data_IF_479460294929
#
_entry.id   IF_479460294929
#
_cell.length_a   1.000
_cell.length_b   1.000
_cell.length_c   1.000
_cell.angle_alpha   90.00
_cell.angle_beta   90.00
_cell.angle_gamma   90.00
#
_symmetry.space_group_name_H-M   'P 1'
#
loop_
_entity.id
_entity.type
_entity.pdbx_description
1 polymer ?
#
# COMPACT_ATOMS: atom_id res chain seq x y z
N UNK A 1 17.08 6.61 10.70
CA UNK A 1 16.37 5.32 9.68
C UNK A 1 16.49 6.09 8.21
N UNK A 2 16.80 5.35 7.49
CA UNK A 2 16.79 5.72 6.10
C UNK A 2 15.13 5.68 5.75
N UNK A 3 14.65 6.10 4.45
CA UNK A 3 13.74 5.85 3.24
C UNK A 3 13.40 4.29 3.31
N UNK A 4 11.98 4.48 4.03
CA UNK A 4 11.89 3.00 3.89
C UNK A 4 9.97 2.53 2.99
N UNK A 5 10.46 1.64 1.81
CA UNK A 5 9.34 0.99 1.43
C UNK A 5 8.36 0.33 2.59
N UNK A 6 6.93 1.09 2.34
CA UNK A 6 6.51 0.28 3.39
C UNK A 6 4.96 -0.04 2.82
N UNK A 7 4.47 -1.38 2.89
CA UNK A 7 3.40 -1.95 2.80
C UNK A 7 2.02 -1.91 3.78
N UNK A 8 1.04 -1.80 3.78
CA UNK A 8 -0.30 -1.72 4.47
C UNK A 8 -1.75 -1.63 3.62
N UNK A 9 -2.08 -0.57 4.67
CA UNK A 9 -3.73 -0.36 3.95
C UNK A 9 -3.69 1.14 4.38
N UNK A 10 -5.10 1.78 3.48
CA UNK A 10 -5.21 3.61 4.01
C UNK A 10 -7.00 2.88 4.77
N UNK A 11 -7.03 3.28 5.53
CA UNK A 11 -8.73 3.82 6.33
C UNK A 11 -8.83 5.15 5.69
N UNK A 12 -9.85 5.38 4.75
CA UNK A 12 -10.27 6.43 3.96
C UNK A 12 -11.85 6.17 4.27
N UNK A 13 -12.37 7.52 4.79
CA UNK A 13 -13.59 7.88 5.20
C UNK A 13 -14.29 6.68 5.81
N UNK A 14 -13.45 5.90 6.83
CA UNK A 14 -14.14 4.70 7.47
C UNK A 14 -14.27 3.47 7.13
N UNK A 15 -13.87 3.78 5.88
CA UNK A 15 -13.01 2.31 4.94
C UNK A 15 -11.78 1.72 4.97
N UNK A 16 -11.67 0.56 5.06
CA UNK A 16 -10.64 -0.36 4.56
C UNK A 16 -10.31 -0.39 2.79
N UNK A 17 -8.95 0.41 2.71
CA UNK A 17 -8.75 0.62 0.98
C UNK A 17 -7.35 -0.16 1.21
N UNK A 18 -7.45 -1.54 0.27
CA UNK A 18 -6.00 -2.12 0.50
C UNK A 18 -5.74 -3.39 1.34
N UNK A 19 -6.77 -3.40 1.86
CA UNK A 19 -6.73 -3.95 3.24
C UNK A 19 -6.33 -5.47 2.84
N UNK A 20 -5.28 -6.49 3.60
CA UNK A 20 -5.18 -7.70 3.86
C UNK A 20 -4.84 -7.71 5.12
N UNK A 21 -6.09 -9.15 6.02
CA UNK A 21 -5.86 -9.24 7.04
C UNK A 21 -4.20 -10.17 7.19
N UNK A 22 -4.05 -10.61 8.74
CA UNK A 22 -2.92 -11.20 9.18
C UNK A 22 -2.84 -12.61 8.61
N UNK A 23 -3.73 -12.91 8.29
CA UNK A 23 -3.99 -14.39 8.10
C UNK A 23 -3.88 -14.56 6.58
N UNK A 24 -4.50 -13.45 6.17
CA UNK A 24 -4.42 -13.52 4.35
C UNK A 24 -2.49 -13.33 4.00
N UNK A 25 -2.33 -12.71 4.85
CA UNK A 25 -0.46 -12.62 4.28
C UNK A 25 0.31 -13.38 5.26
N UNK A 26 -0.13 -14.21 6.13
CA UNK A 26 0.39 -15.28 6.60
C UNK A 26 0.57 -16.83 5.51
N UNK A 27 -1.14 -16.16 4.90
CA UNK A 27 -1.03 -17.42 3.86
C UNK A 27 -0.55 -17.26 2.78
N UNK A 28 -0.35 -15.86 2.34
CA UNK A 28 0.76 -16.05 0.78
C UNK A 28 2.13 -16.24 1.40
N UNK A 29 2.81 -16.01 2.29
CA UNK A 29 3.68 -16.80 2.84
C UNK A 29 4.52 -17.97 2.62
N UNK A 30 2.97 -18.56 2.90
CA UNK A 30 2.79 -20.18 2.86
C UNK A 30 2.80 -20.83 1.28
N UNK A 31 1.72 -19.96 0.45
CA UNK A 31 1.17 -20.85 -0.46
C UNK A 31 2.07 -19.98 -1.82
N UNK A 32 2.48 -19.08 -1.37
CA UNK A 32 2.91 -17.80 -2.67
C UNK A 32 1.68 -17.13 -3.20
N UNK A 33 1.65 -16.23 -3.95
CA UNK A 33 0.73 -15.37 -4.57
C UNK A 33 -0.32 -16.03 -5.40
N UNK A 34 -1.40 -15.89 -4.46
CA UNK A 34 -2.97 -16.69 -5.08
C UNK A 34 -2.95 -15.91 -6.65
N UNK A 35 -2.96 -14.82 -7.17
CA UNK A 35 -3.19 -14.14 -8.36
C UNK A 35 -2.03 -13.33 -8.83
N UNK A 36 -2.19 -13.24 -9.70
CA UNK A 36 -1.42 -11.52 -10.42
C UNK A 36 -1.88 -10.56 -9.75
N UNK A 37 -3.19 -10.54 -9.27
CA UNK A 37 -3.86 -9.00 -8.87
C UNK A 37 -3.65 -9.27 -6.73
N UNK A 38 -2.88 -8.71 -6.80
CA UNK A 38 -2.42 -8.68 -5.59
C UNK A 38 -2.61 -7.87 -4.94
N UNK A 39 -3.86 -7.66 -3.64
CA UNK A 39 -4.48 -6.59 -3.01
C UNK A 39 -3.13 -6.27 -1.57
N UNK A 40 -2.03 -5.34 -2.14
CA UNK A 40 -1.06 -4.58 -1.39
C UNK A 40 -0.67 -3.23 -1.63
N UNK A 41 -0.93 -2.34 -0.89
CA UNK A 41 -0.71 -1.08 -1.19
C UNK A 41 0.71 -0.83 -0.54
N UNK A 42 1.52 0.13 -1.31
CA UNK A 42 2.71 0.62 -1.12
C UNK A 42 2.88 2.16 -1.10
N UNK A 43 3.52 2.27 -0.27
CA UNK A 43 3.98 3.86 -0.18
C UNK A 43 5.36 4.20 0.53
N UNK A 44 6.04 4.80 0.26
CA UNK A 44 7.54 5.27 1.22
C UNK A 44 7.23 6.23 2.58
N UNK A 45 8.04 5.78 3.45
CA UNK A 45 7.67 6.56 4.76
C UNK A 45 9.22 6.78 5.08
N UNK A 46 9.39 8.21 5.26
CA UNK A 46 10.34 8.94 5.92
C UNK A 46 10.71 8.40 7.22
N UNK A 47 12.36 8.86 7.41
CA UNK A 47 12.64 8.44 9.04
C UNK A 47 11.74 9.53 10.11
N UNK A 48 11.42 10.34 10.21
CA UNK A 48 10.29 11.49 10.82
C UNK A 48 8.75 11.12 10.81
N UNK A 49 8.81 9.75 9.72
CA UNK A 49 7.66 8.91 9.53
C UNK A 49 6.69 9.72 8.83
N UNK A 50 7.19 10.43 8.03
CA UNK A 50 5.94 11.19 6.95
C UNK A 50 5.82 10.19 5.71
N UNK A 51 4.34 10.25 5.55
CA UNK A 51 4.13 9.54 4.07
C UNK A 51 4.12 10.08 3.19
N UNK A 52 5.22 9.45 1.78
CA UNK A 52 4.76 9.51 0.57
C UNK A 52 4.66 8.60 -0.31
N UNK A 53 2.98 9.03 -0.57
CA UNK A 53 2.24 7.84 -1.44
C UNK A 53 1.87 8.95 -2.83
N UNK A 54 2.66 8.49 -4.26
CA UNK A 54 2.21 8.86 -5.26
C UNK A 54 0.84 7.65 -5.90
N UNK A 55 0.65 7.03 -5.46
CA UNK A 55 -0.43 6.23 -5.79
C UNK A 55 -1.65 5.93 -5.42
N UNK A 56 -1.98 6.03 -4.35
CA UNK A 56 -3.08 6.21 -3.54
C UNK A 56 -4.40 6.81 -4.37
N UNK A 57 -4.10 7.95 -4.69
CA UNK A 57 -5.58 8.90 -5.33
C UNK A 57 -5.43 8.45 -7.17
N UNK A 58 -4.62 7.78 -7.48
CA UNK A 58 -4.95 7.28 -8.83
C UNK A 58 -6.01 6.35 -8.79
N UNK A 59 -5.04 5.28 -7.75
CA UNK A 59 -5.56 3.35 -7.91
C UNK A 59 -7.31 4.70 -7.08
N UNK A 60 -7.16 5.03 -6.20
CA UNK A 60 -8.59 5.04 -5.37
C UNK A 60 -9.43 5.87 -7.06
N UNK A 61 -8.97 6.46 -7.64
CA UNK A 61 -9.64 7.42 -8.36
C UNK A 61 -10.05 6.61 -9.63
N UNK A 62 -9.48 5.97 -10.22
CA UNK A 62 -9.59 5.02 -11.12
C UNK A 62 -10.87 3.36 -10.54
N UNK A 63 -10.41 3.41 -10.07
CA UNK A 63 -11.49 2.07 -9.09
C UNK A 63 -12.82 2.37 -8.85
N UNK A 64 -12.98 3.79 -8.30
CA UNK A 64 -14.09 4.41 -7.81
C UNK A 64 -14.64 5.30 -8.96
N UNK A 65 -13.76 5.00 -10.13
CA UNK A 65 -14.77 6.08 -11.55
C UNK A 65 -15.06 7.89 -10.62
N UNK A 66 -13.64 8.37 -9.79
CA UNK A 66 -13.14 9.93 -9.27
C UNK A 66 -12.19 10.64 -9.89
N UNK A 67 -12.76 11.01 -11.53
CA UNK A 67 -11.59 11.81 -12.19
C UNK A 67 -11.01 12.80 -10.95
N UNK A 68 -11.56 13.10 -10.33
CA UNK A 68 -11.04 14.56 -9.68
C UNK A 68 -9.84 14.28 -8.49
N UNK A 69 -9.42 13.57 -8.69
CA UNK A 69 -8.53 12.27 -7.33
C UNK A 69 -7.43 11.77 -8.39
N UNK A 70 -7.65 11.33 -9.49
CA UNK A 70 -6.73 10.70 -10.37
C UNK A 70 -5.38 11.79 -10.60
N UNK A 71 -4.21 11.44 -10.29
CA UNK A 71 -3.07 11.81 -10.70
C UNK A 71 -2.94 13.14 -8.95
N UNK A 72 -3.72 12.52 -8.05
CA UNK A 72 -3.40 13.43 -6.78
C UNK A 72 -2.39 12.34 -5.87
N UNK A 73 -1.15 13.30 -5.08
CA UNK A 73 -0.80 12.86 -4.60
C UNK A 73 -0.56 13.05 -2.71
N UNK A 74 -0.15 12.06 -1.63
CA UNK A 74 -0.42 12.05 -0.45
C UNK A 74 1.12 12.40 0.24
N UNK A 75 1.26 13.51 0.40
CA UNK A 75 2.56 13.42 1.19
C UNK A 75 1.76 14.36 2.92
N UNK A 76 2.47 14.05 3.70
CA UNK A 76 1.79 13.79 4.88
C UNK A 76 2.41 13.40 6.13
N UNK A 77 2.90 14.79 7.24
CA UNK A 77 3.17 14.32 8.03
C UNK A 77 2.05 13.55 9.10
N UNK A 78 2.84 12.62 10.11
CA UNK A 78 2.01 11.71 10.83
C UNK A 78 0.94 12.63 11.66
N UNK A 79 1.12 13.84 12.16
CA UNK A 79 0.66 14.66 13.44
C UNK A 79 -0.49 15.58 12.17
N UNK A 80 -0.12 15.76 11.18
CA UNK A 80 -1.49 16.14 10.27
C UNK A 80 -2.57 15.09 9.51
N UNK A 81 -2.49 13.73 10.03
CA UNK A 81 -3.49 12.82 9.59
C UNK A 81 -4.88 12.75 10.22
N UNK A 82 -5.53 13.43 9.39
CA UNK A 82 -6.87 13.17 9.68
C UNK A 82 -7.80 12.02 10.13
N UNK A 83 -8.64 11.83 10.33
CA UNK A 83 -9.36 11.01 11.18
C UNK A 83 -10.11 10.06 9.54
N UNK A 84 -10.47 10.97 8.53
CA UNK A 84 -10.85 10.43 7.83
C UNK A 84 -9.43 9.85 6.53
N UNK A 85 -8.42 9.76 7.12
CA UNK A 85 -7.11 9.39 6.55
C UNK A 85 -6.12 9.08 7.09
N UNK A 86 -6.22 8.04 7.23
CA UNK A 86 -4.80 6.98 8.16
C UNK A 86 -4.70 6.36 7.52
N UNK A 87 -3.14 6.01 7.48
CA UNK A 87 -2.09 4.60 7.23
C UNK A 87 -1.45 3.91 8.16
N UNK A 88 -1.99 2.42 7.19
CA UNK A 88 -1.69 1.44 8.47
C UNK A 88 -0.33 0.76 8.05
N UNK A 89 0.30 1.08 8.47
CA UNK A 89 1.75 -0.16 8.35
C UNK A 89 1.41 -1.79 8.73
N UNK A 90 1.56 -2.48 7.64
CA UNK A 90 1.94 -3.60 8.09
C UNK A 90 3.09 -4.28 7.84
N UNK A 91 3.72 -4.15 6.89
CA UNK A 91 5.10 -4.78 6.89
C UNK A 91 6.00 -3.47 5.76
N UNK A 92 7.25 -3.82 6.12
CA UNK A 92 8.59 -2.93 5.75
C UNK A 92 9.43 -3.87 5.19
N UNK A 93 9.71 -3.16 3.85
CA UNK A 93 10.88 -3.80 3.22
C UNK A 93 10.66 -4.93 1.91
N UNK A 94 11.38 -5.42 1.31
CA UNK A 94 10.65 -6.16 -0.09
C UNK A 94 10.80 -7.34 -0.06
N UNK A 95 11.54 -7.30 1.61
CA UNK A 95 11.19 -9.13 1.86
C UNK A 95 10.30 -10.03 1.80
N UNK A 96 9.16 -9.62 1.91
CA UNK A 96 7.52 -10.16 2.21
C UNK A 96 7.17 -10.37 0.49
N UNK A 97 7.49 -9.47 -0.41
CA UNK A 97 7.10 -9.18 -1.90
C UNK A 97 8.37 -10.70 -2.62
N UNK A 98 9.17 -10.59 -1.74
CA UNK A 98 10.23 -11.85 -2.59
C UNK A 98 9.83 -12.82 -2.12
N UNK A 99 9.21 -13.16 -0.85
CA UNK A 99 8.81 -14.46 -0.08
C UNK A 99 7.55 -15.02 -0.66
N UNK A 100 6.53 -14.24 -1.02
CA UNK A 100 5.74 -14.49 -1.89
C UNK A 100 5.67 -14.95 -3.35
N UNK A 101 6.84 -14.60 -3.77
CA UNK A 101 6.89 -14.57 -5.55
C UNK A 101 6.62 -13.23 -6.09
N UNK A 102 5.95 -12.69 -5.39
CA UNK A 102 5.27 -11.13 -6.21
C UNK A 102 6.53 -10.25 -7.16
N UNK A 103 7.82 -10.38 -6.59
CA UNK A 103 8.77 -9.74 -7.81
C UNK A 103 9.29 -10.24 -8.76
N UNK A 104 8.63 -11.61 -9.04
CA UNK A 104 8.53 -11.96 -10.42
C UNK A 104 7.57 -11.70 -11.74
N UNK A 105 6.19 -11.23 -10.59
CA UNK A 105 4.98 -11.18 -11.14
C UNK A 105 5.41 -9.20 -11.86
N UNK A 106 5.82 -8.69 -10.74
CA UNK A 106 5.85 -6.95 -11.01
C UNK A 106 6.99 -6.77 -12.36
N UNK A 107 8.20 -7.32 -12.68
CA UNK A 107 8.87 -6.94 -13.15
C UNK A 107 8.41 -7.78 -14.68
N UNK A 108 7.74 -8.18 -15.05
CA UNK A 108 7.38 -8.85 -15.98
C UNK A 108 6.66 -7.76 -17.21
N UNK A 109 6.91 -7.58 -18.55
CA UNK A 109 5.90 -6.72 -19.32
C UNK A 109 4.74 -7.16 -19.60
N UNK A 110 3.52 -6.53 -19.65
CA UNK A 110 2.45 -7.17 -19.96
C UNK A 110 2.26 -6.80 -21.28
#
# INVERSE_FOLDING_TARGET
MPLTFTLGYVEYNGCNVFHSSHQELKTMLKKGVPSPALNLHAWLTLPSHEVIDMTFGTTYGVVNQIPSVIGRMCFLHPDDMTADMQYHPQLVGEDYLERIGATHILLMPS
#
